data_IF_170289977760
#
_entry.id   IF_170289977760
#
_cell.length_a   1.000
_cell.length_b   1.000
_cell.length_c   1.000
_cell.angle_alpha   90.00
_cell.angle_beta   90.00
_cell.angle_gamma   90.00
#
_symmetry.space_group_name_H-M   'P 1'
#
loop_
_entity.id
_entity.type
_entity.pdbx_description
1 polymer ?
#
# COMPACT_ATOMS: atom_id res chain seq x y z
N UNK A 1 -18.36 -1.56 1.72
CA UNK A 1 -18.94 -2.36 0.33
C UNK A 1 -19.82 -3.57 1.13
N UNK A 2 -20.84 -3.83 0.40
CA UNK A 2 -22.14 -4.41 1.21
C UNK A 2 -22.49 -6.04 0.48
N UNK A 3 -21.91 -7.07 1.22
CA UNK A 3 -21.73 -8.49 0.40
C UNK A 3 -23.02 -9.08 0.72
N UNK A 4 -24.04 -8.51 1.25
CA UNK A 4 -25.37 -9.37 0.94
C UNK A 4 -25.95 -8.60 0.55
N UNK A 5 -26.71 -9.01 -1.14
CA UNK A 5 -27.54 -8.86 -2.04
C UNK A 5 -29.07 -8.11 -1.70
N UNK A 6 -29.21 -9.04 -0.33
CA UNK A 6 -30.74 -8.54 0.27
C UNK A 6 -30.77 -7.21 0.98
N UNK A 7 -29.76 -6.46 1.23
CA UNK A 7 -29.56 -5.06 2.27
C UNK A 7 -30.14 -4.48 1.44
N UNK A 8 -30.86 -3.40 2.04
CA UNK A 8 -31.53 -2.40 0.72
C UNK A 8 -30.65 -0.85 1.68
N UNK A 9 -29.62 -0.48 0.84
CA UNK A 9 -28.72 -0.16 0.85
C UNK A 9 -29.23 1.62 0.20
N UNK A 10 -30.78 2.03 -0.38
CA UNK A 10 -31.27 3.11 -0.99
C UNK A 10 -31.53 3.68 0.90
N UNK A 11 -31.80 2.94 1.86
CA UNK A 11 -32.09 3.77 3.01
C UNK A 11 -31.41 4.71 3.65
N UNK A 12 -29.98 4.14 3.80
CA UNK A 12 -28.87 4.53 4.42
C UNK A 12 -27.90 5.68 3.06
N UNK A 13 -27.93 5.58 1.97
CA UNK A 13 -27.40 6.64 1.46
C UNK A 13 -28.46 7.50 1.10
N UNK A 14 -29.99 7.56 1.41
CA UNK A 14 -30.01 9.22 2.01
C UNK A 14 -29.88 9.69 2.89
N UNK A 15 -29.77 8.95 4.15
CA UNK A 15 -29.64 9.81 5.23
C UNK A 15 -27.99 9.72 5.99
N UNK A 16 -26.76 9.53 5.21
CA UNK A 16 -25.19 9.02 5.76
C UNK A 16 -24.55 9.99 4.62
N UNK A 17 -23.82 10.35 4.92
CA UNK A 17 -22.62 11.01 4.35
C UNK A 17 -21.97 9.81 3.95
N UNK A 18 -21.89 8.34 4.30
CA UNK A 18 -21.65 7.24 3.76
C UNK A 18 -22.09 6.22 2.83
N UNK A 19 -21.52 6.57 1.65
CA UNK A 19 -22.32 6.02 0.09
C UNK A 19 -21.74 4.15 0.23
N UNK A 20 -22.98 3.52 0.45
CA UNK A 20 -22.80 2.20 1.00
C UNK A 20 -22.98 1.69 -0.71
N UNK A 21 -22.42 0.79 -1.24
CA UNK A 21 -22.22 0.38 -2.61
C UNK A 21 -22.51 -1.08 -2.31
N UNK A 22 -23.34 -1.33 -3.69
CA UNK A 22 -23.96 -3.09 -3.87
C UNK A 22 -24.05 -3.50 -5.09
N UNK A 23 -22.73 -4.63 -4.88
CA UNK A 23 -22.97 -4.93 -6.78
C UNK A 23 -23.23 -6.85 -6.28
N UNK A 24 -24.30 -6.95 -7.67
CA UNK A 24 -24.42 -8.62 -7.55
C UNK A 24 -23.68 -9.33 -8.26
N UNK A 25 -23.90 -11.18 -7.25
CA UNK A 25 -22.86 -11.43 -7.48
C UNK A 25 -22.87 -12.08 -9.17
N UNK A 26 -23.51 -11.98 -9.97
CA UNK A 26 -23.41 -12.00 -11.07
C UNK A 26 -22.97 -11.34 -12.03
N UNK A 27 -22.70 -9.87 -11.56
CA UNK A 27 -21.70 -8.80 -12.08
C UNK A 27 -20.54 -9.19 -11.92
N UNK A 28 -20.34 -9.84 -11.05
CA UNK A 28 -18.46 -10.13 -10.17
C UNK A 28 -18.36 -11.17 -11.58
N UNK A 29 -18.72 -11.88 -11.27
CA UNK A 29 -18.89 -13.45 -12.48
C UNK A 29 -18.85 -12.97 -13.77
N UNK A 30 -19.42 -12.09 -14.27
CA UNK A 30 -19.72 -11.69 -15.55
C UNK A 30 -18.41 -10.81 -15.79
N UNK A 31 -17.76 -10.27 -14.63
CA UNK A 31 -16.13 -9.29 -14.90
C UNK A 31 -15.31 -10.31 -14.68
N UNK A 32 -15.46 -11.26 -14.29
CA UNK A 32 -13.87 -12.38 -13.93
C UNK A 32 -13.11 -11.59 -12.38
N UNK A 33 -14.51 -11.25 -11.71
CA UNK A 33 -13.93 -10.96 -10.09
C UNK A 33 -14.62 -11.94 -9.04
N UNK A 34 -13.73 -12.75 -8.93
CA UNK A 34 -14.12 -13.56 -8.13
C UNK A 34 -12.95 -14.33 -7.41
N UNK A 35 -13.46 -15.13 -6.04
CA UNK A 35 -11.95 -16.22 -5.39
C UNK A 35 -10.85 -15.25 -4.91
N UNK A 36 -11.44 -14.00 -4.41
CA UNK A 36 -10.40 -12.82 -4.10
C UNK A 36 -9.62 -13.54 -2.55
N UNK A 37 -10.30 -14.05 -1.57
CA UNK A 37 -10.20 -14.60 -0.85
C UNK A 37 -10.34 -16.20 -0.43
N UNK A 38 -10.76 -16.94 -1.63
CA UNK A 38 -10.57 -18.42 -1.67
C UNK A 38 -9.42 -19.25 -1.31
N UNK A 39 -9.71 -19.52 0.12
CA UNK A 39 -8.20 -20.29 0.50
C UNK A 39 -8.63 -21.96 0.65
N UNK A 40 -9.56 -21.73 -0.29
CA UNK A 40 -10.00 -23.23 -0.09
C UNK A 40 -11.31 -23.80 0.92
N UNK A 41 -12.47 -24.51 0.77
CA UNK A 41 -13.62 -25.12 1.42
C UNK A 41 -14.79 -24.08 1.32
N UNK A 42 -15.98 -23.97 2.26
CA UNK A 42 -17.18 -24.07 1.86
C UNK A 42 -17.73 -22.41 2.10
N UNK A 43 -16.21 -21.16 1.69
CA UNK A 43 -16.20 -19.93 1.41
C UNK A 43 -16.80 -19.52 0.60
N UNK A 44 -17.90 -18.13 0.65
CA UNK A 44 -18.63 -18.05 -0.54
C UNK A 44 -17.48 -17.24 -1.88
N UNK A 45 -17.90 -17.69 -2.82
CA UNK A 45 -16.95 -17.57 -4.05
C UNK A 45 -16.96 -15.82 -4.23
N UNK A 46 -17.54 -15.51 -3.81
CA UNK A 46 -17.80 -14.03 -4.35
C UNK A 46 -17.92 -13.19 -2.98
N UNK A 47 -16.91 -12.31 -2.55
CA UNK A 47 -16.50 -11.63 -1.39
C UNK A 47 -16.84 -9.59 -1.33
N UNK A 48 -17.13 -9.21 -0.46
CA UNK A 48 -16.88 -7.89 -0.37
C UNK A 48 -15.34 -7.26 -1.33
N UNK A 49 -14.43 -7.72 -1.11
CA UNK A 49 -13.29 -7.51 -1.94
C UNK A 49 -13.38 -7.87 -3.34
N UNK A 50 -14.14 -8.70 -3.85
CA UNK A 50 -13.70 -8.88 -5.63
C UNK A 50 -15.00 -7.97 -5.61
N UNK A 51 -16.34 -7.42 -4.96
CA UNK A 51 -17.07 -6.65 -5.06
C UNK A 51 -16.15 -5.06 -5.27
N UNK A 52 -15.67 -4.62 -4.53
CA UNK A 52 -14.97 -3.62 -4.34
C UNK A 52 -13.86 -3.64 -5.68
N UNK A 53 -13.04 -4.72 -5.96
CA UNK A 53 -12.05 -4.74 -6.79
C UNK A 53 -12.49 -4.40 -8.54
N UNK A 54 -13.92 -5.24 -8.48
CA UNK A 54 -14.94 -4.20 -9.73
C UNK A 54 -14.98 -3.48 -9.38
N UNK A 55 -15.93 -2.88 -8.90
CA UNK A 55 -16.06 -0.90 -8.82
C UNK A 55 -14.58 -0.17 -9.29
N UNK A 56 -13.46 -0.41 -8.26
CA UNK A 56 -12.56 0.23 -7.98
C UNK A 56 -11.96 0.68 -9.46
N UNK A 57 -11.42 -0.61 -10.09
CA UNK A 57 -10.71 -1.32 -11.03
C UNK A 57 -11.67 -1.26 -12.56
N UNK A 58 -13.03 -1.44 -12.53
CA UNK A 58 -13.70 -1.27 -13.72
C UNK A 58 -14.81 -0.24 -13.89
N UNK A 59 -14.97 -0.12 -13.17
CA UNK A 59 -16.56 0.18 -13.18
C UNK A 59 -16.64 1.82 -12.60
N UNK A 60 -15.98 2.18 -12.01
CA UNK A 60 -15.72 3.88 -11.45
C UNK A 60 -14.25 3.78 -11.35
N UNK A 61 -13.37 4.85 -12.53
CA UNK A 61 -12.18 4.96 -12.03
C UNK A 61 -12.03 6.58 -12.03
N UNK A 62 -12.72 7.23 -11.88
CA UNK A 62 -12.86 8.79 -11.31
C UNK A 62 -11.77 9.01 -10.01
N UNK A 63 -11.19 8.12 -9.47
CA UNK A 63 -10.17 8.08 -8.74
C UNK A 63 -8.78 7.90 -8.69
N UNK A 64 -7.81 9.31 -8.33
CA UNK A 64 -6.77 9.08 -8.44
C UNK A 64 -5.78 8.06 -7.83
N UNK A 65 -6.36 7.49 -6.64
CA UNK A 65 -5.58 7.01 -5.48
C UNK A 65 -7.12 6.10 -4.68
N UNK A 66 -6.80 4.82 -4.13
CA UNK A 66 -8.18 4.19 -3.52
C UNK A 66 -7.14 3.53 -2.20
N UNK A 67 -8.43 3.81 -1.27
CA UNK A 67 -8.02 2.74 0.29
C UNK A 67 -8.86 2.19 0.28
N UNK A 68 -8.27 0.43 0.51
CA UNK A 68 -9.04 -0.59 0.78
C UNK A 68 -9.08 -0.78 2.49
N UNK A 69 -10.24 -0.72 3.05
CA UNK A 69 -10.07 -0.94 4.09
C UNK A 69 -10.98 -2.04 4.87
N UNK A 70 -10.45 -3.19 5.95
CA UNK A 70 -11.33 -4.18 6.31
C UNK A 70 -11.89 -3.52 7.52
N UNK A 71 -12.92 -4.41 7.74
CA UNK A 71 -14.39 -3.26 8.94
C UNK A 71 -13.16 -3.60 10.25
N UNK A 72 -12.46 -4.47 10.78
CA UNK A 72 -11.77 -4.63 12.05
C UNK A 72 -10.55 -3.50 11.99
N UNK A 73 -10.15 -3.06 11.01
CA UNK A 73 -9.21 -1.96 11.18
C UNK A 73 -9.41 -0.87 11.81
N UNK A 74 -8.78 -0.98 12.82
CA UNK A 74 -9.28 0.57 14.13
C UNK A 74 -8.16 1.91 13.77
N UNK A 75 -8.86 2.78 12.61
CA UNK A 75 -8.06 4.22 12.71
C UNK A 75 -8.24 5.21 13.84
N UNK A 76 -7.30 5.38 14.74
CA UNK A 76 -7.28 6.36 15.74
C UNK A 76 -7.93 7.99 16.08
N UNK A 77 -7.28 8.53 14.74
CA UNK A 77 -8.06 9.60 14.20
C UNK A 77 -7.78 9.65 12.43
N UNK A 78 -8.87 10.96 12.17
CA UNK A 78 -9.44 11.78 11.04
C UNK A 78 -7.77 11.77 10.57
N UNK A 79 -6.82 12.29 11.57
CA UNK A 79 -5.54 13.18 11.17
C UNK A 79 -4.43 11.97 11.20
N UNK A 80 -4.61 10.72 11.88
CA UNK A 80 -3.55 9.81 11.53
C UNK A 80 -3.92 9.22 10.00
N UNK A 81 -5.38 9.22 9.13
CA UNK A 81 -5.77 8.44 8.35
C UNK A 81 -5.35 9.48 7.09
N UNK A 82 -5.25 11.17 7.25
CA UNK A 82 -4.70 11.82 6.36
C UNK A 82 -3.28 11.94 6.43
N UNK A 83 -2.89 12.14 7.45
CA UNK A 83 -1.53 12.07 7.43
C UNK A 83 -0.50 10.80 6.66
N UNK A 84 -1.23 10.24 7.16
CA UNK A 84 -0.44 8.64 6.07
C UNK A 84 -1.27 9.10 4.52
N UNK A 85 -2.19 9.35 4.34
CA UNK A 85 -2.55 9.24 2.58
C UNK A 85 -2.09 10.49 2.08
N UNK A 86 -2.30 11.76 2.35
CA UNK A 86 -1.10 12.93 1.84
C UNK A 86 0.16 12.43 1.63
N UNK A 87 0.43 11.72 2.64
CA UNK A 87 2.23 11.02 2.28
C UNK A 87 2.94 10.30 1.62
N UNK A 88 1.52 9.52 1.09
CA UNK A 88 2.07 8.56 0.14
C UNK A 88 1.44 8.15 -1.02
N UNK A 89 -0.13 8.43 -0.91
CA UNK A 89 -1.00 8.60 -2.21
C UNK A 89 -0.24 9.21 -3.94
N UNK A 90 0.18 10.45 -3.68
CA UNK A 90 0.70 11.21 -4.72
C UNK A 90 2.28 10.13 -5.08
N UNK A 91 2.73 9.60 -4.15
CA UNK A 91 3.98 9.41 -4.79
C UNK A 91 4.67 7.67 -4.88
N UNK A 92 3.31 7.00 -4.59
CA UNK A 92 3.37 5.54 -4.80
C UNK A 92 2.52 4.82 -5.31
N UNK A 93 2.56 3.71 -6.21
CA UNK A 93 1.56 2.80 -6.42
C UNK A 93 0.56 1.52 -5.60
N UNK A 94 0.96 1.56 -4.64
CA UNK A 94 0.79 0.64 -3.49
C UNK A 94 1.48 0.80 -2.11
N UNK A 95 0.56 0.87 -1.52
CA UNK A 95 0.97 1.00 -0.24
C UNK A 95 0.65 0.28 0.88
N UNK A 96 1.06 -0.73 1.53
CA UNK A 96 0.74 -2.58 2.08
C UNK A 96 1.80 -2.17 3.18
N UNK A 97 1.13 -2.88 4.15
CA UNK A 97 1.51 -3.16 5.58
C UNK A 97 2.97 -3.79 6.26
N UNK A 98 2.95 -4.59 4.54
CA UNK A 98 4.46 -5.34 4.73
C UNK A 98 4.86 -5.22 3.18
N UNK A 99 6.06 -5.96 3.11
CA UNK A 99 6.82 -6.65 1.62
C UNK A 99 7.50 -7.53 1.48
N UNK A 100 6.78 -8.62 1.80
CA UNK A 100 7.84 -10.43 2.26
C UNK A 100 7.92 -10.96 0.69
N UNK A 101 8.92 -10.79 -0.11
CA UNK A 101 9.52 -11.57 -0.81
C UNK A 101 9.60 -13.25 -1.08
N UNK A 102 9.34 -13.77 -2.00
CA UNK A 102 9.50 -15.03 -1.96
C UNK A 102 10.29 -15.14 -3.64
N UNK A 103 11.87 -15.08 -3.33
CA UNK A 103 12.28 -14.42 -4.82
C UNK A 103 12.65 -16.28 -5.28
N UNK A 104 12.23 -17.45 -4.56
CA UNK A 104 12.53 -18.27 -5.36
C UNK A 104 11.15 -19.14 -5.92
N UNK A 105 10.30 -18.58 -5.73
CA UNK A 105 8.84 -18.66 -5.25
C UNK A 105 8.27 -20.17 -4.84
N UNK A 106 9.11 -20.48 -3.30
CA UNK A 106 8.83 -22.15 -2.99
C UNK A 106 7.17 -21.95 -2.17
N UNK A 107 6.83 -22.83 -2.75
CA UNK A 107 5.36 -22.87 -2.67
C UNK A 107 4.95 -23.31 -0.66
N UNK A 108 5.78 -23.57 0.20
CA UNK A 108 5.65 -23.76 1.64
C UNK A 108 5.05 -23.17 2.24
N UNK A 109 5.02 -21.69 2.74
CA UNK A 109 4.29 -20.50 2.87
C UNK A 109 3.40 -19.88 2.78
N UNK A 110 2.72 -18.96 3.53
CA UNK A 110 1.99 -18.20 3.51
C UNK A 110 0.79 -18.29 1.90
N UNK A 111 0.32 -19.56 1.46
CA UNK A 111 -0.48 -20.11 0.94
C UNK A 111 0.27 -19.81 -0.49
N UNK A 112 1.38 -19.66 -0.98
CA UNK A 112 2.34 -19.58 -1.91
C UNK A 112 1.84 -20.59 -3.32
N UNK A 113 1.11 -22.03 -2.88
CA UNK A 113 0.83 -22.76 -3.50
C UNK A 113 -0.08 -22.22 -4.73
N UNK A 114 -0.95 -21.30 -3.90
CA UNK A 114 -2.16 -20.33 -5.08
C UNK A 114 -1.74 -19.39 -5.77
N UNK A 115 -0.52 -19.23 -5.35
CA UNK A 115 0.55 -17.77 -6.61
C UNK A 115 1.06 -18.94 -7.65
N UNK A 116 1.23 -20.21 -7.55
CA UNK A 116 1.61 -20.89 -8.94
C UNK A 116 0.79 -20.98 -10.13
N UNK A 117 1.67 -20.95 -10.94
CA UNK A 117 0.50 -20.77 -12.81
C UNK A 117 -0.02 -19.75 -12.58
N UNK A 118 -0.03 -18.79 -11.94
CA UNK A 118 -0.79 -17.19 -12.21
C UNK A 118 0.53 -16.43 -12.30
N UNK A 119 1.27 -16.58 -11.28
CA UNK A 119 2.61 -15.68 -11.46
C UNK A 119 3.95 -16.36 -11.81
N UNK A 120 4.74 -15.65 -12.36
CA UNK A 120 6.22 -16.15 -12.29
C UNK A 120 6.98 -15.39 -11.20
N UNK A 121 8.27 -16.07 -10.59
CA UNK A 121 8.81 -15.67 -9.37
C UNK A 121 9.51 -14.42 -9.88
N UNK A 122 10.37 -13.17 -8.99
CA UNK A 122 9.56 -12.88 -7.86
C UNK A 122 8.02 -12.96 -7.20
N UNK A 123 7.42 -13.88 -6.16
CA UNK A 123 6.38 -13.82 -5.70
C UNK A 123 6.43 -12.60 -4.66
N UNK A 124 5.86 -12.03 -4.10
CA UNK A 124 5.59 -11.09 -2.69
C UNK A 124 4.10 -10.89 -2.51
N UNK A 125 4.44 -10.38 -0.60
CA UNK A 125 2.80 -10.63 -0.44
C UNK A 125 2.98 -9.55 0.82
N UNK A 126 1.74 -9.25 1.11
CA UNK A 126 1.46 -8.82 2.69
C UNK A 126 0.23 -9.35 3.30
N UNK A 127 0.07 -8.57 4.62
CA UNK A 127 -1.29 -8.94 4.96
C UNK A 127 -2.09 -7.69 4.52
N UNK A 128 -3.46 -7.56 3.77
CA UNK A 128 -4.46 -6.69 2.96
C UNK A 128 -4.98 -6.16 3.57
N UNK A 129 -5.40 -6.24 4.95
CA UNK A 129 -6.96 -5.46 5.27
C UNK A 129 -7.03 -3.95 5.82
N UNK A 130 -5.22 -3.03 5.04
CA UNK A 130 -5.36 -2.28 5.40
C UNK A 130 -4.38 -1.57 3.94
N UNK A 131 -5.31 -1.54 2.55
CA UNK A 131 -4.25 -1.08 1.23
C UNK A 131 -4.26 -0.10 0.88
N UNK A 132 -3.93 0.77 0.09
CA UNK A 132 -3.50 2.11 -1.19
C UNK A 132 -3.30 1.79 -2.51
N UNK A 133 -3.90 2.16 -3.47
CA UNK A 133 -3.68 1.89 -4.94
C UNK A 133 -3.37 2.89 -5.57
N UNK A 134 -2.34 3.31 -6.47
CA UNK A 134 -2.87 4.43 -6.93
C UNK A 134 -3.91 3.65 -8.78
N UNK A 135 -4.29 4.94 -9.15
CA UNK A 135 -5.31 4.43 -10.36
C UNK A 135 -4.20 3.48 -11.70
N UNK A 136 -3.22 4.13 -11.54
CA UNK A 136 -2.23 3.33 -12.12
C UNK A 136 -2.16 1.20 -12.31
N UNK A 137 -2.05 1.71 -10.79
CA UNK A 137 -2.36 -0.12 -10.10
C UNK A 137 -3.57 -0.75 -10.43
N UNK A 138 -4.34 0.30 -9.82
CA UNK A 138 -5.74 -0.43 -10.39
C UNK A 138 -6.06 -0.53 -11.56
N UNK A 139 -5.64 -0.27 -12.44
CA UNK A 139 -5.45 -0.85 -14.06
C UNK A 139 -4.63 -1.87 -14.36
N UNK A 140 -3.99 -1.69 -13.88
CA UNK A 140 -2.91 -3.14 -13.95
C UNK A 140 -3.55 -4.45 -13.49
N UNK A 141 -4.08 -4.64 -12.36
CA UNK A 141 -5.39 -5.08 -11.70
C UNK A 141 -6.68 -5.76 -12.45
N UNK A 142 -6.92 -4.91 -13.20
CA UNK A 142 -7.96 -5.12 -14.40
C UNK A 142 -7.48 -5.70 -14.99
N UNK A 143 -6.66 -5.37 -15.55
CA UNK A 143 -5.84 -6.23 -17.16
C UNK A 143 -5.29 -7.18 -16.77
N UNK A 144 -5.07 -7.69 -15.25
CA UNK A 144 -4.16 -8.69 -14.94
C UNK A 144 -6.01 -9.87 -14.70
N UNK A 145 -6.71 -9.25 -14.20
CA UNK A 145 -7.79 -10.02 -14.10
C UNK A 145 -8.49 -10.44 -15.11
N UNK A 146 -8.43 -9.83 -16.35
CA UNK A 146 -9.21 -9.99 -17.45
C UNK A 146 -8.47 -11.46 -18.08
N UNK A 147 -6.74 -11.13 -17.89
CA UNK A 147 -5.90 -11.97 -18.49
C UNK A 147 -6.16 -13.45 -18.00
N UNK A 148 -6.26 -12.99 -16.35
CA UNK A 148 -6.23 -14.73 -16.16
C UNK A 148 -7.93 -14.88 -15.72
N UNK A 149 -8.64 -14.82 -16.27
CA UNK A 149 -10.20 -14.49 -15.94
C UNK A 149 -10.56 -15.32 -14.25
N UNK A 150 -9.91 -14.55 -13.42
CA UNK A 150 -10.08 -14.52 -11.98
C UNK A 150 -9.17 -13.29 -11.26
N UNK A 151 -10.00 -13.19 -9.78
CA UNK A 151 -8.86 -12.63 -9.05
C UNK A 151 -8.18 -13.61 -8.22
N UNK A 152 -6.68 -13.38 -8.22
CA UNK A 152 -5.79 -14.44 -7.23
C UNK A 152 -5.86 -13.99 -6.23
N UNK A 153 -5.70 -14.43 -5.04
CA UNK A 153 -5.45 -14.25 -3.59
C UNK A 153 -4.78 -12.81 -3.07
N UNK A 154 -5.68 -12.30 -2.70
CA UNK A 154 -5.41 -10.53 -2.90
C UNK A 154 -3.69 -10.36 -1.51
N UNK A 155 -3.80 -11.15 -0.96
CA UNK A 155 -2.55 -10.65 0.09
C UNK A 155 -1.07 -11.08 -0.73
N UNK A 156 -1.36 -12.09 -1.94
CA UNK A 156 0.27 -12.04 -2.81
C UNK A 156 -0.22 -11.33 -4.22
N UNK A 157 -1.27 -11.06 -4.47
CA UNK A 157 -1.66 -10.23 -5.59
C UNK A 157 -1.29 -9.08 -5.75
N UNK A 158 -1.83 -8.45 -5.28
CA UNK A 158 -1.20 -6.91 -5.20
C UNK A 158 0.41 -6.83 -5.45
N UNK A 159 1.05 -7.35 -4.16
CA UNK A 159 2.17 -7.60 -4.11
C UNK A 159 3.11 -7.48 -5.09
N UNK A 160 2.87 -8.85 -5.87
CA UNK A 160 3.23 -9.59 -6.62
C UNK A 160 3.30 -8.97 -8.11
N UNK A 161 2.22 -8.68 -8.76
CA UNK A 161 1.79 -7.68 -9.85
C UNK A 161 2.42 -6.34 -9.42
N UNK A 162 2.58 -5.77 -8.25
CA UNK A 162 3.43 -4.69 -8.45
C UNK A 162 5.38 -4.78 -8.38
N UNK A 163 5.40 -5.39 -8.31
CA UNK A 163 7.38 -6.23 -8.44
C UNK A 163 7.53 -6.51 -9.82
N UNK A 164 6.46 -7.20 -10.53
CA UNK A 164 6.42 -7.81 -11.85
C UNK A 164 6.45 -6.34 -12.72
N UNK A 165 5.48 -5.42 -12.33
CA UNK A 165 5.06 -4.35 -13.32
C UNK A 165 6.62 -2.97 -12.69
N UNK A 166 7.64 -3.50 -11.85
CA UNK A 166 8.19 -2.37 -11.22
C UNK A 166 7.54 -1.38 -10.77
N UNK A 167 6.34 -1.56 -10.01
CA UNK A 167 5.51 -0.13 -9.61
C UNK A 167 6.28 -0.15 -8.45
N UNK A 168 6.23 1.30 -7.84
CA UNK A 168 6.50 2.06 -6.44
C UNK A 168 5.28 1.43 -5.10
N UNK A 169 6.47 0.52 -4.44
CA UNK A 169 5.50 -0.34 -3.32
C UNK A 169 6.34 1.04 -2.17
N UNK A 170 5.46 0.89 -0.99
CA UNK A 170 5.97 1.56 0.35
C UNK A 170 5.34 0.99 1.69
N UNK A 171 6.14 0.42 2.50
CA UNK A 171 5.33 0.10 3.80
C UNK A 171 5.53 0.56 5.01
N UNK A 172 5.03 1.59 5.17
CA UNK A 172 4.59 2.96 6.14
C UNK A 172 4.82 2.20 7.26
N UNK A 173 5.67 2.62 8.04
CA UNK A 173 5.27 2.56 9.64
C UNK A 173 4.04 2.65 10.41
N UNK A 174 3.24 3.61 9.91
CA UNK A 174 1.68 3.44 10.10
C UNK A 174 1.18 2.05 10.41
N UNK A 175 1.52 1.38 9.06
CA UNK A 175 0.91 0.15 8.97
C UNK A 175 1.63 -0.92 9.55
N UNK A 176 2.63 -1.11 10.36
CA UNK A 176 3.71 -1.83 11.00
C UNK A 176 2.59 -2.84 12.41
N UNK A 177 1.96 -2.24 12.47
CA UNK A 177 1.02 -2.72 13.37
C UNK A 177 -0.37 -3.40 12.86
N UNK A 178 -0.65 -3.78 11.65
CA UNK A 178 -1.42 -4.54 10.83
C UNK A 178 -1.18 -5.70 11.44
N UNK A 179 -1.16 -6.53 12.11
CA UNK A 179 -1.34 -7.85 12.33
C UNK A 179 -1.70 -8.85 12.23
N UNK A 180 -1.58 -10.48 12.46
CA UNK A 180 -2.88 -11.63 12.23
C UNK A 180 -2.77 -11.80 13.56
N UNK A 181 -4.21 -11.84 14.16
CA UNK A 181 -4.71 -12.21 15.36
C UNK A 181 -3.91 -11.82 16.79
N UNK A 182 -3.43 -10.46 16.78
CA UNK A 182 -3.03 -9.98 17.47
C UNK A 182 -3.33 -9.28 18.49
N UNK A 183 -3.62 -9.03 19.81
CA UNK A 183 -3.81 -8.90 20.71
C UNK A 183 -3.74 -7.47 21.07
N UNK A 184 -4.35 -6.24 20.77
CA UNK A 184 -4.02 -4.49 21.31
C UNK A 184 -5.09 -4.45 22.48
N UNK A 185 -4.18 -3.01 23.06
CA UNK A 185 -4.56 -2.75 24.46
C UNK A 185 -4.45 -1.11 24.22
N UNK A 186 -4.96 -0.39 25.03
CA UNK A 186 -5.01 1.41 24.80
C UNK A 186 -3.60 1.99 25.06
N UNK A 187 -2.78 1.23 25.73
CA UNK A 187 -1.51 1.80 26.07
C UNK A 187 -0.49 1.79 24.75
N UNK A 188 -0.52 0.92 23.40
CA UNK A 188 -0.37 0.91 22.51
C UNK A 188 -0.61 1.63 21.75
N UNK A 189 -1.98 2.12 21.77
CA UNK A 189 -2.59 2.79 20.82
C UNK A 189 -2.27 3.95 21.09
N UNK A 190 -2.08 4.53 22.44
CA UNK A 190 -1.67 5.65 22.84
C UNK A 190 -0.22 5.84 22.34
N UNK A 191 0.98 5.25 22.36
CA UNK A 191 2.32 5.08 22.25
C UNK A 191 2.53 5.65 20.80
N UNK A 192 1.40 5.21 20.12
CA UNK A 192 1.47 5.12 18.37
C UNK A 192 0.28 5.28 18.25
N UNK A 193 -0.35 6.74 17.95
CA UNK A 193 -1.87 7.54 18.09
C UNK A 193 -2.00 7.89 16.77
N UNK A 194 -1.22 7.30 15.43
CA UNK A 194 -1.19 8.03 13.92
C UNK A 194 -1.23 6.71 13.71
N UNK A 195 -0.79 5.18 13.61
CA UNK A 195 -0.65 3.98 13.09
C UNK A 195 -2.07 3.58 12.86
N UNK A 196 -2.39 2.61 11.99
CA UNK A 196 -3.72 1.48 11.85
C UNK A 196 -3.46 0.25 12.33
N UNK A 197 -4.66 -0.14 13.00
CA UNK A 197 -4.35 -0.80 14.09
C UNK A 197 -5.30 -2.31 13.43
N UNK A 198 -4.58 -3.41 13.33
CA UNK A 198 -6.04 -4.49 13.25
C UNK A 198 -5.08 -6.21 13.99
N UNK A 199 -6.25 -6.71 14.18
CA UNK A 199 -7.60 -6.77 14.17
C UNK A 199 -8.22 -6.18 15.66
N UNK A 200 -8.97 -4.76 15.29
CA UNK A 200 -9.61 -4.52 16.59
C UNK A 200 -11.54 -4.77 16.01
N UNK A 201 -12.12 -5.56 16.61
CA UNK A 201 -13.62 -6.30 16.33
C UNK A 201 -14.49 -5.42 17.33
N UNK A 202 -14.25 -4.91 18.44
CA UNK A 202 -14.68 -4.25 19.41
C UNK A 202 -14.80 -2.70 19.14
N UNK A 203 -16.22 -2.59 18.35
CA UNK A 203 -16.41 -0.77 18.01
C UNK A 203 -16.63 0.05 19.44
N UNK A 204 -17.53 -0.42 20.33
CA UNK A 204 -17.71 0.30 21.65
C UNK A 204 -15.88 0.71 22.30
N UNK A 205 -15.18 -0.36 22.17
CA UNK A 205 -14.05 0.26 22.93
C UNK A 205 -13.03 1.25 21.79
N UNK A 206 -12.83 0.78 20.94
CA UNK A 206 -12.47 1.59 19.81
C UNK A 206 -13.16 3.25 20.26
N UNK A 207 -14.10 3.01 20.49
CA UNK A 207 -15.29 4.38 20.86
C UNK A 207 -14.45 4.93 21.61
N UNK A 208 -14.40 4.34 22.88
CA UNK A 208 -13.65 4.94 23.82
C UNK A 208 -12.65 4.89 23.81
N UNK A 209 -11.10 4.37 23.12
CA UNK A 209 -9.89 4.89 22.84
C UNK A 209 -10.25 6.02 22.23
N UNK A 210 -10.78 6.59 21.40
CA UNK A 210 -10.74 7.45 20.52
C UNK A 210 -10.78 9.35 21.29
N UNK A 211 -11.72 8.56 22.45
CA UNK A 211 -11.99 9.87 23.16
C UNK A 211 -10.80 10.10 24.18
N UNK A 212 -10.80 8.95 25.07
CA UNK A 212 -9.57 9.59 25.58
C UNK A 212 -8.54 9.62 25.19
N UNK A 213 -7.94 9.50 23.81
CA UNK A 213 -6.71 10.20 22.90
C UNK A 213 -6.61 11.47 22.53
N UNK A 214 -7.96 12.16 22.20
CA UNK A 214 -8.49 13.53 22.26
C UNK A 214 -8.55 14.47 23.56
N UNK A 215 -9.17 13.40 24.96
CA UNK A 215 -9.14 14.19 26.00
C UNK A 215 -7.56 14.32 26.62
N UNK A 216 -6.81 13.03 26.36
CA UNK A 216 -4.94 13.68 26.94
C UNK A 216 -4.09 14.29 26.29
N UNK A 217 -4.48 14.61 24.70
CA UNK A 217 -3.59 15.79 23.93
C UNK A 217 -4.21 16.93 24.10
N UNK A 218 -5.11 17.06 24.96
CA UNK A 218 -5.38 18.40 25.19
C UNK A 218 -4.87 19.05 26.09
N UNK A 219 -3.86 17.66 26.67
CA UNK A 219 -3.10 17.73 28.27
C UNK A 219 -1.86 18.06 27.90
N UNK A 220 -0.97 17.66 27.15
CA UNK A 220 0.05 17.63 26.65
C UNK A 220 0.72 18.53 25.81
N UNK A 221 -0.04 19.69 24.80
CA UNK A 221 0.87 20.90 24.39
C UNK A 221 1.79 21.63 24.92
N UNK A 222 2.46 21.32 25.97
CA UNK A 222 3.54 22.51 26.45
C UNK A 222 4.58 21.91 27.11
N UNK A 223 5.53 20.74 26.30
CA UNK A 223 6.48 20.12 27.01
C UNK A 223 7.52 19.54 25.60
N UNK A 224 7.86 19.83 24.63
CA UNK A 224 9.07 20.11 24.31
C UNK A 224 10.22 21.18 23.69
N UNK A 225 11.28 20.95 24.12
CA UNK A 225 12.00 22.61 24.42
C UNK A 225 12.33 23.42 22.61
N UNK A 226 11.28 23.71 21.76
CA UNK A 226 10.71 24.99 20.74
C UNK A 226 12.07 25.97 21.09
N UNK A 227 12.41 26.32 22.45
CA UNK A 227 12.70 27.52 22.80
C UNK A 227 14.12 27.87 21.41
N UNK A 228 14.76 26.73 21.09
CA UNK A 228 15.56 26.91 19.81
C UNK A 228 14.84 27.70 18.56
N UNK A 229 13.77 27.15 18.72
CA UNK A 229 13.03 27.70 16.85
C UNK A 229 11.99 28.65 17.00
N UNK A 230 11.64 28.78 18.25
CA UNK A 230 10.54 29.61 18.86
C UNK A 230 11.44 30.85 19.27
N UNK A 231 12.85 31.26 19.97
CA UNK A 231 14.02 32.06 19.66
C UNK A 231 14.38 32.78 18.05
N UNK A 232 13.78 32.08 16.96
CA UNK A 232 14.38 32.72 16.16
C UNK A 232 13.13 33.24 15.61
N UNK A 233 11.91 33.27 15.98
CA UNK A 233 10.71 33.83 16.00
C UNK A 233 10.25 34.70 16.95
N UNK A 234 11.22 34.49 17.52
CA UNK A 234 11.08 35.81 18.62
C UNK A 234 11.76 36.85 19.17
N UNK A 235 13.30 36.73 18.73
CA UNK A 235 14.44 37.32 18.16
C UNK A 235 14.19 38.94 17.62
N UNK A 236 14.87 40.30 17.89
CA UNK A 236 15.35 41.19 17.03
C UNK A 236 16.03 41.23 15.75
N UNK A 237 16.26 39.57 15.93
CA UNK A 237 16.66 39.17 14.65
C UNK A 237 16.46 39.71 13.28
N UNK A 238 17.46 39.84 12.69
CA UNK A 238 17.63 40.45 11.25
C UNK A 238 16.88 39.18 10.51
N UNK A 239 16.35 39.76 9.08
CA UNK A 239 14.77 38.53 8.38
C UNK A 239 16.71 37.57 7.61
N UNK A 240 17.82 38.16 7.22
CA UNK A 240 18.96 37.28 6.89
C UNK A 240 19.26 36.36 7.67
N UNK A 241 19.27 36.95 9.41
CA UNK A 241 19.40 35.95 9.98
C UNK A 241 19.05 35.06 10.09
N UNK A 242 17.55 34.64 10.10
CA UNK A 242 16.69 33.57 9.97
C UNK A 242 16.46 32.43 8.72
N UNK A 243 16.98 33.67 7.62
CA UNK A 243 17.17 32.78 6.60
C UNK A 243 17.78 31.99 6.36
N UNK A 244 19.34 32.51 7.18
CA UNK A 244 20.81 31.98 7.42
C UNK A 244 20.68 30.40 8.17
N UNK A 245 19.98 30.73 9.45
CA UNK A 245 19.83 29.58 10.20
C UNK A 245 19.01 28.36 10.19
N UNK A 246 17.80 29.19 9.14
CA UNK A 246 17.02 27.65 8.15
C UNK A 246 17.89 26.85 7.15
N UNK A 247 18.69 27.49 6.11
CA UNK A 247 19.48 26.97 5.65
C UNK A 247 20.57 26.11 6.26
N UNK A 248 21.09 26.62 7.43
CA UNK A 248 22.58 25.73 8.18
C UNK A 248 21.62 24.67 8.49
N UNK A 249 20.02 24.60 9.06
CA UNK A 249 19.46 23.40 9.36
C UNK A 249 19.00 22.28 8.59
N UNK A 250 18.92 23.09 7.28
CA UNK A 250 18.45 22.40 6.17
C UNK A 250 19.79 21.06 5.44
N UNK A 251 20.65 21.68 5.74
CA UNK A 251 22.00 21.36 5.50
C UNK A 251 22.36 20.11 6.59
N UNK A 252 21.81 20.96 7.77
CA UNK A 252 22.40 19.61 8.53
C UNK A 252 21.36 18.48 8.87
N UNK A 253 20.42 18.69 8.55
CA UNK A 253 18.89 18.28 7.95
C UNK A 253 19.22 17.07 6.37
N UNK A 254 19.88 17.30 5.87
CA UNK A 254 20.17 17.04 4.68
C UNK A 254 21.31 15.65 4.64
N UNK A 255 22.87 15.93 5.57
CA UNK A 255 23.75 15.33 6.10
C UNK A 255 23.36 14.02 6.39
N UNK A 256 22.33 14.15 8.14
CA UNK A 256 21.95 13.44 8.48
C UNK A 256 20.64 12.58 8.14
N UNK A 257 19.81 12.81 7.37
CA UNK A 257 18.20 12.26 6.92
C UNK A 257 18.42 10.75 6.33
N UNK A 258 19.38 10.37 5.56
CA UNK A 258 19.16 8.84 5.13
C UNK A 258 19.84 8.10 6.68
N UNK A 259 20.02 8.94 7.55
CA UNK A 259 20.15 7.94 9.17
C UNK A 259 18.83 8.08 10.01
N UNK A 260 17.70 8.61 9.31
CA UNK A 260 16.28 8.85 10.03
C UNK A 260 15.49 7.99 9.58
N UNK A 261 15.05 7.12 10.69
CA UNK A 261 13.83 5.86 11.15
C UNK A 261 12.36 6.70 10.37
N UNK A 262 11.69 6.24 10.06
CA UNK A 262 10.46 6.87 9.71
C UNK A 262 9.85 8.24 10.61
N UNK A 263 9.85 7.28 11.43
CA UNK A 263 9.80 8.30 13.15
C UNK A 263 10.43 9.96 13.07
N UNK A 264 11.28 9.52 13.13
CA UNK A 264 11.99 10.76 13.31
C UNK A 264 11.58 11.73 12.17
N UNK A 265 11.95 11.69 10.80
CA UNK A 265 11.56 11.97 9.85
C UNK A 265 10.06 12.95 9.78
N UNK A 266 8.94 12.15 10.24
CA UNK A 266 7.56 12.87 10.90
C UNK A 266 7.65 13.41 12.17
N UNK A 267 8.44 13.55 12.78
CA UNK A 267 8.73 14.28 13.85
C UNK A 267 9.16 15.88 13.35
N UNK A 268 10.29 15.68 13.04
CA UNK A 268 11.06 16.94 11.93
C UNK A 268 9.34 17.61 10.72
N UNK A 269 8.67 16.51 10.16
CA UNK A 269 7.78 17.00 8.98
C UNK A 269 7.02 18.27 10.11
N UNK A 270 6.65 17.75 11.35
CA UNK A 270 5.77 17.88 11.84
C UNK A 270 6.23 19.01 12.59
N UNK A 271 7.58 19.10 12.75
CA UNK A 271 7.85 20.53 13.82
C UNK A 271 8.15 21.53 12.80
N UNK A 272 8.53 21.16 11.03
CA UNK A 272 8.23 21.88 10.44
C UNK A 272 7.29 22.48 10.21
N UNK A 273 5.77 22.03 9.94
CA UNK A 273 4.71 22.36 9.96
C UNK A 273 4.35 23.45 10.98
N UNK A 274 4.33 23.28 12.01
CA UNK A 274 4.28 23.91 13.46
C UNK A 274 5.14 25.31 13.21
N UNK A 275 6.09 25.52 12.89
CA UNK A 275 6.77 26.68 12.33
C UNK A 275 6.62 27.56 11.43
N UNK A 276 5.89 26.87 10.44
CA UNK A 276 5.47 27.54 9.37
C UNK A 276 3.88 28.22 9.68
N UNK A 277 3.43 27.25 10.35
CA UNK A 277 1.78 27.94 10.90
C UNK A 277 2.33 28.84 11.79
N UNK A 278 3.31 29.08 12.62
CA UNK A 278 3.69 30.08 13.83
C UNK A 278 4.59 31.28 12.82
N UNK A 279 5.38 31.00 11.52
CA UNK A 279 5.95 32.42 10.73
C UNK A 279 4.59 32.67 10.42
N UNK A 280 3.64 32.13 10.04
CA UNK A 280 2.32 32.75 9.68
C UNK A 280 1.46 33.59 10.24
N UNK A 281 1.09 33.16 11.67
CA UNK A 281 1.03 33.94 12.55
C UNK A 281 1.43 35.37 12.61
N UNK A 282 2.45 35.35 12.73
CA UNK A 282 3.44 36.46 12.98
C UNK A 282 3.94 37.12 11.59
N UNK A 283 3.39 36.89 10.48
CA UNK A 283 3.48 37.79 9.14
C UNK A 283 4.96 37.86 9.28
N UNK A 284 5.49 36.70 9.01
CA UNK A 284 6.92 36.69 8.63
C UNK A 284 6.85 36.32 6.99
N UNK A 285 8.04 36.78 6.09
CA UNK A 285 8.10 37.02 4.74
C UNK A 285 7.53 35.53 4.17
N UNK A 286 6.75 35.48 3.32
CA UNK A 286 6.12 34.56 2.38
C UNK A 286 6.96 33.36 2.19
N UNK A 287 8.65 34.39 1.59
CA UNK A 287 9.65 32.97 1.00
C UNK A 287 9.99 32.37 2.48
N UNK A 288 9.99 33.04 3.58
CA UNK A 288 10.31 32.14 4.55
C UNK A 288 9.31 31.05 4.90
N UNK A 289 8.12 31.06 5.06
CA UNK A 289 6.95 30.54 5.30
C UNK A 289 7.25 29.46 4.00
N UNK A 290 7.33 29.62 2.74
CA UNK A 290 7.28 28.77 1.45
C UNK A 290 8.87 27.71 2.07
N UNK A 291 9.93 28.14 2.50
CA UNK A 291 11.19 27.71 2.68
C UNK A 291 11.02 26.22 3.85
N UNK A 292 9.98 27.18 5.00
CA UNK A 292 9.64 25.81 6.25
C UNK A 292 8.76 24.82 5.47
N UNK A 293 7.97 25.14 4.92
CA UNK A 293 6.99 24.14 3.89
C UNK A 293 8.19 23.54 2.89
N UNK A 294 8.88 23.12 2.39
CA UNK A 294 10.00 22.98 1.61
C UNK A 294 10.66 21.94 2.43
N UNK A 295 10.90 22.15 3.88
CA UNK A 295 11.69 21.77 4.81
C UNK A 295 10.51 20.54 5.30
N UNK A 296 9.51 20.66 5.37
CA UNK A 296 8.46 20.35 5.79
C UNK A 296 8.50 19.08 4.80
N UNK A 297 8.12 19.07 4.10
CA UNK A 297 8.09 18.23 2.31
C UNK A 297 9.33 17.56 2.25
N UNK A 298 10.58 18.43 2.62
CA UNK A 298 12.07 17.45 2.02
C UNK A 298 12.47 16.51 3.09
N UNK A 299 12.04 16.76 4.44
CA UNK A 299 12.49 16.15 5.19
C UNK A 299 11.48 14.34 5.09
N UNK A 300 10.31 14.64 4.92
CA UNK A 300 9.42 13.30 4.40
C UNK A 300 9.72 12.38 3.16
N UNK A 301 10.15 12.92 1.94
CA UNK A 301 9.95 12.70 0.88
C UNK A 301 11.44 11.74 0.08
N UNK A 302 11.36 11.03 1.42
CA UNK A 302 13.12 10.21 1.26
C UNK A 302 13.06 8.66 0.24
N UNK A 303 13.21 8.57 -0.73
CA UNK A 303 12.99 7.74 -1.26
C UNK A 303 14.05 6.16 -0.37
N UNK A 304 13.82 4.71 0.07
CA UNK A 304 14.55 4.07 0.25
C UNK A 304 15.79 3.36 -1.19
N UNK A 305 16.54 2.99 -0.46
CA UNK A 305 18.29 2.89 -1.55
C UNK A 305 17.40 1.95 -2.58
N UNK A 306 16.93 2.14 -4.35
CA UNK A 306 16.81 0.95 -4.68
C UNK A 306 17.59 -0.46 -4.81
N UNK A 307 16.64 -1.35 -4.60
CA UNK A 307 17.28 -2.49 -4.73
C UNK A 307 18.07 -3.37 -5.56
N UNK A 308 19.46 -3.42 -5.38
CA UNK A 308 20.10 -3.98 -6.79
C UNK A 308 19.17 -4.68 -7.62
N UNK A 309 19.48 -4.58 -8.89
CA UNK A 309 18.62 -4.96 -10.08
C UNK A 309 19.57 -6.66 -10.23
N UNK A 310 19.17 -7.77 -10.08
CA UNK A 310 20.31 -8.70 -10.19
C UNK A 310 19.74 -8.68 -11.67
N UNK A 311 20.96 -8.89 -12.78
CA UNK A 311 21.20 -9.19 -13.85
C UNK A 311 20.90 -10.31 -14.21
N UNK A 312 19.68 -11.67 -14.03
CA UNK A 312 19.96 -12.77 -14.52
C UNK A 312 19.84 -13.33 -15.67
N UNK A 313 21.18 -14.44 -15.96
CA UNK A 313 21.47 -15.10 -16.94
C UNK A 313 20.19 -16.15 -17.43
N UNK A 314 19.03 -15.63 -18.02
CA UNK A 314 17.86 -16.67 -18.70
C UNK A 314 18.52 -17.56 -19.69
N UNK A 315 18.52 -18.94 -19.83
CA UNK A 315 18.60 -20.07 -20.53
C UNK A 315 17.46 -20.31 -21.23
N UNK A 316 18.13 -20.89 -22.77
CA UNK A 316 17.38 -20.70 -24.05
C UNK A 316 15.75 -21.48 -23.74
N UNK A 317 15.47 -22.43 -22.80
CA UNK A 317 14.19 -22.62 -22.54
C UNK A 317 13.25 -21.96 -21.68
N UNK A 318 14.27 -20.96 -20.48
CA UNK A 318 13.37 -19.74 -20.32
C UNK A 318 13.03 -18.70 -20.72
N UNK A 319 13.64 -18.31 -22.42
CA UNK A 319 13.20 -17.26 -23.35
C UNK A 319 12.25 -17.95 -23.75
N UNK A 320 12.53 -18.94 -24.86
CA UNK A 320 11.00 -20.01 -24.96
C UNK A 320 9.96 -20.00 -24.39
N UNK A 321 9.85 -20.16 -23.25
CA UNK A 321 8.69 -20.39 -22.58
C UNK A 321 8.37 -18.81 -22.14
N UNK A 322 8.28 -17.60 -22.00
CA UNK A 322 8.69 -16.15 -21.74
C UNK A 322 7.72 -16.18 -23.47
N UNK A 323 8.18 -16.39 -24.49
CA UNK A 323 7.78 -15.78 -25.62
C UNK A 323 5.98 -16.90 -25.78
N UNK A 324 6.13 -17.94 -25.46
CA UNK A 324 5.08 -19.09 -25.93
C UNK A 324 3.79 -18.25 -24.49
N UNK A 325 4.17 -17.79 -23.56
CA UNK A 325 3.13 -16.70 -22.54
C UNK A 325 2.85 -15.92 -23.14
N UNK A 326 3.59 -14.73 -23.65
CA UNK A 326 3.47 -13.80 -24.24
C UNK A 326 2.44 -13.75 -25.50
N UNK A 327 2.73 -14.97 -26.34
CA UNK A 327 1.94 -14.93 -27.63
C UNK A 327 0.39 -15.30 -27.14
N UNK A 328 0.54 -16.31 -25.74
CA UNK A 328 -0.57 -16.44 -25.52
C UNK A 328 -1.94 -15.30 -24.81
N UNK A 329 -0.88 -14.57 -23.82
CA UNK A 329 -1.51 -13.59 -23.50
C UNK A 329 -2.57 -12.58 -24.87
N UNK A 330 -1.25 -12.30 -25.93
CA UNK A 330 -1.74 -11.51 -26.89
C UNK A 330 -3.15 -12.78 -27.30
N UNK A 331 -3.50 -13.88 -27.73
CA UNK A 331 -4.43 -14.22 -27.71
C UNK A 331 -5.35 -14.27 -27.32
N UNK A 332 -5.31 -14.54 -25.63
CA UNK A 332 -6.58 -14.11 -24.68
C UNK A 332 -7.31 -12.53 -25.19
N UNK A 333 -6.26 -11.61 -25.22
CA UNK A 333 -6.99 -10.63 -25.57
C UNK A 333 -7.71 -10.19 -26.57
N UNK A 334 -7.67 -10.95 -27.42
CA UNK A 334 -8.38 -10.66 -29.31
C UNK A 334 -9.30 -11.47 -28.84
N UNK A 335 -9.77 -12.23 -28.02
CA UNK A 335 -10.98 -12.82 -27.65
C UNK A 335 -11.97 -11.71 -26.54
N UNK A 336 -12.61 -11.33 -27.09
CA UNK A 336 -14.06 -10.13 -26.46
C UNK A 336 -14.73 -10.51 -25.49
N UNK A 337 -14.93 -11.85 -25.69
CA UNK A 337 -16.41 -12.85 -24.47
C UNK A 337 -15.14 -14.23 -24.19
N UNK A 338 -15.97 -14.43 -23.08
CA UNK A 338 -15.63 -15.45 -22.02
C UNK A 338 -16.18 -16.79 -22.71
N UNK A 339 -14.99 -17.19 -23.79
CA UNK A 339 -15.65 -18.63 -24.96
C UNK A 339 -14.89 -19.75 -24.13
N UNK A 340 -15.24 -21.03 -24.66
CA UNK A 340 -14.37 -22.19 -23.88
C UNK A 340 -13.07 -22.23 -24.63
N UNK A 341 -12.89 -21.34 -25.76
CA UNK A 341 -11.42 -20.98 -26.60
C UNK A 341 -10.95 -20.51 -25.30
N UNK A 342 -11.38 -19.23 -24.81
CA UNK A 342 -10.35 -18.55 -23.84
C UNK A 342 -10.25 -19.07 -23.01
N UNK A 343 -11.23 -20.04 -22.41
CA UNK A 343 -10.89 -21.32 -21.12
C UNK A 343 -9.49 -22.22 -21.39
N UNK A 344 -9.46 -22.40 -22.21
CA UNK A 344 -8.87 -23.41 -22.80
C UNK A 344 -7.13 -22.58 -22.94
N UNK A 345 -7.10 -21.71 -23.79
CA UNK A 345 -5.95 -20.70 -23.34
C UNK A 345 -5.24 -20.27 -22.42
N UNK A 346 -6.26 -20.09 -21.04
CA UNK A 346 -5.90 -19.68 -19.86
C UNK A 346 -5.00 -21.02 -19.11
N UNK A 347 -6.01 -21.98 -19.20
CA UNK A 347 -5.40 -23.10 -18.86
C UNK A 347 -3.77 -23.53 -19.46
N UNK A 348 -3.53 -23.64 -20.28
CA UNK A 348 -2.55 -23.51 -21.11
C UNK A 348 -1.56 -22.46 -20.60
N UNK A 349 -1.64 -21.19 -21.04
CA UNK A 349 -1.01 -20.18 -20.24
C UNK A 349 -0.53 -20.99 -18.68
N UNK A 350 -1.51 -21.32 -17.97
CA UNK A 350 -1.21 -21.48 -16.45
C UNK A 350 -0.41 -22.70 -16.23
N UNK A 351 -0.18 -23.71 -17.43
CA UNK A 351 1.03 -24.78 -17.12
C UNK A 351 1.98 -24.27 -17.77
N UNK A 352 1.97 -23.49 -18.93
CA UNK A 352 3.94 -22.72 -19.13
C UNK A 352 3.71 -21.71 -18.20
N UNK A 353 3.62 -21.34 -17.53
CA UNK A 353 3.50 -20.78 -16.19
C UNK A 353 4.58 -21.59 -15.02
N UNK A 354 3.66 -22.80 -14.85
CA UNK A 354 4.09 -23.65 -13.70
C UNK A 354 5.42 -24.07 -14.77
N UNK A 355 5.87 -24.72 -16.09
CA UNK A 355 6.94 -25.18 -16.40
C UNK A 355 8.31 -23.94 -16.05
N UNK A 356 7.86 -22.48 -16.59
CA UNK A 356 8.57 -21.72 -16.19
C UNK A 356 9.22 -21.07 -14.71
N UNK A 357 8.41 -21.36 -14.14
CA UNK A 357 8.71 -21.36 -12.45
C UNK A 357 9.51 -22.41 -12.32
N UNK A 358 9.27 -23.58 -12.72
CA UNK A 358 10.49 -24.43 -12.17
C UNK A 358 11.93 -24.53 -13.05
N UNK A 359 11.73 -23.76 -14.06
CA UNK A 359 13.27 -23.34 -14.96
C UNK A 359 14.04 -21.98 -14.18
N UNK A 360 13.00 -21.50 -13.59
CA UNK A 360 13.88 -19.94 -12.79
C UNK A 360 14.25 -20.80 -11.68
N UNK A 361 13.48 -21.44 -10.96
CA UNK A 361 14.04 -22.07 -9.75
C UNK A 361 15.16 -23.06 -9.77
N UNK A 362 15.41 -23.61 -11.28
CA UNK A 362 17.16 -24.56 -11.00
C UNK A 362 18.26 -23.09 -11.63
N UNK A 363 17.82 -22.42 -12.49
CA UNK A 363 18.94 -21.40 -12.89
C UNK A 363 19.22 -20.00 -11.45
N UNK A 364 18.27 -20.31 -10.49
CA UNK A 364 19.03 -19.62 -9.53
C UNK A 364 19.86 -20.30 -8.50
N UNK A 365 19.61 -21.93 -8.84
CA UNK A 365 20.17 -22.59 -8.04
C UNK A 365 21.54 -22.50 -8.76
N UNK A 366 21.44 -23.19 -9.69
CA UNK A 366 22.83 -22.51 -10.81
C UNK A 366 23.52 -21.81 -10.46
N UNK A 367 23.40 -20.55 -10.51
CA UNK A 367 23.58 -19.26 -9.86
C UNK A 367 24.51 -18.63 -8.34
N UNK A 368 23.33 -19.11 -7.59
CA UNK A 368 23.93 -19.76 -6.04
C UNK A 368 25.36 -20.41 -6.29
N UNK A 369 24.93 -21.81 -6.81
CA UNK A 369 26.47 -22.47 -6.88
C UNK A 369 27.43 -21.75 -7.60
N UNK A 370 27.56 -21.00 -8.41
CA UNK A 370 28.64 -20.37 -9.18
C UNK A 370 29.29 -19.36 -7.97
N UNK A 371 28.58 -18.44 -7.51
CA UNK A 371 28.50 -17.73 -6.25
C UNK A 371 29.58 -18.01 -5.22
N UNK A 372 29.47 -19.53 -5.12
CA UNK A 372 30.00 -20.14 -3.73
C UNK A 372 31.81 -20.54 -4.44
N UNK A 373 31.69 -20.96 -5.66
CA UNK A 373 32.88 -21.37 -5.93
C UNK A 373 33.83 -19.97 -6.62
N UNK A 374 33.09 -18.57 -6.75
CA UNK A 374 33.94 -17.19 -7.20
C UNK A 374 34.03 -17.25 -5.22
#
# INVERSE_FOLDING_TARGET
MVDDNNFNVSAINASSNVRLLQISREKCLRHNYHKAINTGGTWQYITSWDKALLYFCALNQNYSFVWFLEEDVFIPSVQAFRSLHELYSNTTDLIVPRHELNLIGSDGLWLWIMASGKFLPPWACSMANAVGFSRRMLIAMDQFVQWLGEVPFHEFFFNTLAVQLNFTIVTPTELNTIEYAKVFFYKDIREQPNNMWHPIKDFPKGKKWRTSLVNETSQHNNTFDLTNLEMLCHGNQTMTSIKQHLKDLFVRFEISKSNFSSNVRRLWRQRFSDLAEECQKRNVSKEIISFVIKLADHAYKLPEPPVPELVRIKSANHIRLEREINEMKQAIYQFSSNSSAVTELRKQATDLIKKLTVEIRQEIVEEEKLRKFN
#
